data_IF_523356586686
#
_entry.id   IF_523356586686
#
_cell.length_a   1.000
_cell.length_b   1.000
_cell.length_c   1.000
_cell.angle_alpha   90.00
_cell.angle_beta   90.00
_cell.angle_gamma   90.00
#
_symmetry.space_group_name_H-M   'P 1'
#
loop_
_entity.id
_entity.type
_entity.pdbx_description
1 polymer ?
#
# COMPACT_ATOMS: atom_id res chain seq x y z
N UNK A 1 -23.48 -3.36 -8.07
CA UNK A 1 -22.64 -1.81 -8.56
C UNK A 1 -22.01 -2.29 -7.68
N UNK A 2 -20.20 -2.14 -8.40
CA UNK A 2 -19.28 -2.39 -7.96
C UNK A 2 -19.00 -1.32 -7.29
N UNK A 3 -18.06 -1.07 -6.20
CA UNK A 3 -18.05 -0.35 -4.94
C UNK A 3 -16.74 0.22 -5.68
N UNK A 4 -15.97 0.72 -6.57
CA UNK A 4 -15.52 0.93 -7.09
C UNK A 4 -14.72 2.43 -7.16
N UNK A 5 -13.68 3.04 -6.45
CA UNK A 5 -13.13 4.52 -6.74
C UNK A 5 -11.84 4.42 -7.47
N UNK A 6 -12.38 5.61 -8.53
CA UNK A 6 -11.35 5.49 -10.00
C UNK A 6 -11.22 7.27 -9.67
N UNK A 7 -9.77 7.01 -10.13
CA UNK A 7 -9.22 8.21 -10.77
C UNK A 7 -9.55 8.12 -12.26
N UNK A 8 -9.57 9.49 -12.80
CA UNK A 8 -9.44 9.38 -14.43
C UNK A 8 -9.01 10.53 -14.81
N UNK A 9 -7.86 10.64 -15.61
CA UNK A 9 -7.13 12.10 -16.34
C UNK A 9 -6.96 13.61 -14.69
N UNK A 10 -6.38 12.74 -14.09
CA UNK A 10 -6.43 13.88 -12.91
C UNK A 10 -5.08 14.40 -12.64
N UNK A 11 -4.93 15.77 -13.09
CA UNK A 11 -4.05 16.94 -13.33
C UNK A 11 -3.93 17.34 -12.08
N UNK A 12 -2.73 18.04 -11.61
CA UNK A 12 -2.60 19.29 -10.49
C UNK A 12 -1.15 20.15 -10.60
N UNK A 13 -1.15 20.95 -10.81
CA UNK A 13 -0.16 22.36 -10.44
C UNK A 13 -0.28 23.32 -9.19
N UNK A 14 0.99 23.89 -8.85
CA UNK A 14 1.33 24.52 -8.29
C UNK A 14 1.68 25.97 -8.75
N UNK A 15 1.40 26.90 -9.10
CA UNK A 15 1.91 27.62 -9.52
C UNK A 15 2.92 26.91 -10.92
N UNK A 16 3.87 27.23 -11.30
CA UNK A 16 4.56 26.58 -12.40
C UNK A 16 4.63 25.27 -12.31
N UNK A 17 4.94 24.20 -11.18
CA UNK A 17 4.92 23.51 -10.91
C UNK A 17 3.66 22.30 -10.91
N UNK A 18 3.91 21.41 -11.92
CA UNK A 18 3.20 20.38 -12.12
C UNK A 18 3.32 19.46 -11.33
N UNK A 19 2.10 18.91 -10.04
CA UNK A 19 2.64 17.77 -9.47
C UNK A 19 1.96 16.39 -9.52
N UNK A 20 0.74 16.75 -10.51
CA UNK A 20 0.01 15.16 -11.07
C UNK A 20 0.10 16.04 -12.72
N UNK A 21 -0.14 14.90 -13.08
CA UNK A 21 0.26 14.79 -14.57
C UNK A 21 -0.99 13.37 -15.23
N UNK A 22 -1.88 13.65 -15.72
CA UNK A 22 -2.87 12.24 -16.22
C UNK A 22 -2.71 10.86 -15.05
N UNK A 23 -3.46 11.23 -13.86
CA UNK A 23 -3.31 10.26 -13.14
C UNK A 23 -4.25 9.52 -13.16
N UNK A 24 -4.39 8.42 -13.44
CA UNK A 24 -5.76 6.92 -13.72
C UNK A 24 -5.33 6.10 -13.17
N UNK A 25 -6.05 5.65 -12.00
CA UNK A 25 -6.22 4.12 -11.35
C UNK A 25 -7.04 4.20 -11.01
N UNK A 26 -7.58 2.73 -10.42
CA UNK A 26 -8.62 2.04 -9.40
C UNK A 26 -8.60 1.70 -8.05
N UNK A 27 -9.09 1.89 -7.61
CA UNK A 27 -9.51 1.17 -6.37
C UNK A 27 -10.55 0.50 -5.75
N UNK A 28 -10.21 -0.98 -5.66
CA UNK A 28 -11.37 -2.37 -6.17
C UNK A 28 -12.24 -2.23 -4.79
N UNK A 29 -13.16 -2.74 -4.54
CA UNK A 29 -14.22 -2.81 -3.86
C UNK A 29 -13.30 -4.11 -3.02
N UNK A 30 -13.37 -4.26 -1.42
CA UNK A 30 -12.87 -5.36 -0.60
C UNK A 30 -11.72 -5.76 -1.29
N UNK A 31 -10.57 -4.69 -1.21
CA UNK A 31 -9.09 -5.29 -1.32
C UNK A 31 -8.76 -3.80 -1.27
N UNK A 32 -7.14 -4.09 -0.32
CA UNK A 32 -6.25 -3.20 0.49
C UNK A 32 -5.41 -2.60 -1.09
N UNK A 33 -5.42 -1.46 -1.40
CA UNK A 33 -4.62 -0.77 -2.79
C UNK A 33 -3.26 -0.12 -2.19
N UNK A 34 -2.28 -0.49 -2.53
CA UNK A 34 -1.06 -0.02 -1.67
C UNK A 34 -0.42 1.30 -3.07
N UNK A 35 -0.38 2.22 -2.25
CA UNK A 35 0.41 3.71 -3.46
C UNK A 35 1.28 4.07 -3.10
N UNK A 36 2.30 3.60 -3.33
CA UNK A 36 3.72 3.89 -3.15
C UNK A 36 4.36 4.64 -4.33
N UNK A 37 5.28 5.72 -3.99
CA UNK A 37 6.56 6.42 -4.49
C UNK A 37 7.21 7.14 -3.54
N UNK A 38 7.95 8.49 -4.48
CA UNK A 38 9.12 8.72 -3.49
C UNK A 38 8.35 9.75 -2.85
N UNK A 39 9.02 10.54 -1.90
CA UNK A 39 8.38 11.74 -1.31
C UNK A 39 9.01 13.07 -2.62
N UNK A 40 7.33 13.62 -2.74
CA UNK A 40 6.83 14.28 -3.15
C UNK A 40 6.51 13.59 -4.28
N UNK A 41 6.11 12.79 -4.82
CA UNK A 41 5.62 11.87 -6.22
C UNK A 41 4.53 12.14 -6.40
N UNK A 42 3.62 13.18 -5.44
CA UNK A 42 2.21 13.23 -5.54
C UNK A 42 1.12 12.63 -4.41
N UNK A 43 1.25 11.27 -4.00
CA UNK A 43 0.80 10.80 -2.79
C UNK A 43 -0.04 11.71 -2.01
N UNK A 44 0.32 12.29 -1.22
CA UNK A 44 -0.66 12.81 -0.41
C UNK A 44 -2.03 14.33 -1.62
N UNK A 45 -1.31 14.77 -2.18
CA UNK A 45 -1.62 15.60 -3.32
C UNK A 45 -3.27 14.46 -4.24
N UNK A 46 -2.72 13.67 -4.50
CA UNK A 46 -3.77 12.61 -4.86
C UNK A 46 -4.62 12.06 -3.98
N UNK A 47 -4.55 12.30 -2.43
CA UNK A 47 -5.28 11.35 -1.86
C UNK A 47 -6.55 12.70 -1.07
N UNK A 48 -5.73 14.29 -1.05
CA UNK A 48 -6.17 15.31 -0.88
C UNK A 48 -7.41 15.46 -2.04
N UNK A 49 -7.08 15.14 -3.13
CA UNK A 49 -7.87 15.31 -4.23
C UNK A 49 -9.23 14.85 -4.34
N UNK A 50 -8.78 13.54 -3.62
CA UNK A 50 -10.08 12.33 -3.27
C UNK A 50 -11.14 12.25 -2.47
N UNK A 51 -10.78 13.35 -1.67
CA UNK A 51 -11.05 13.86 -0.35
C UNK A 51 -11.68 15.08 -0.72
N UNK A 52 -11.81 15.62 -1.90
CA UNK A 52 -11.68 16.81 -2.07
C UNK A 52 -11.45 17.91 -1.25
N UNK A 53 -10.57 18.32 -0.62
CA UNK A 53 -9.71 19.22 0.15
C UNK A 53 -9.18 19.62 -0.35
N UNK A 54 -8.45 19.54 -1.81
CA UNK A 54 -7.80 20.07 -3.41
C UNK A 54 -8.98 19.74 -4.43
N UNK A 55 -8.47 20.53 -5.18
CA UNK A 55 -9.63 20.61 -6.51
C UNK A 55 -8.76 20.38 -7.53
N UNK A 56 -9.01 18.97 -8.47
CA UNK A 56 -7.95 18.80 -9.58
C UNK A 56 -8.13 19.84 -10.32
N UNK A 57 -6.72 20.20 -11.26
CA UNK A 57 -7.09 21.07 -12.27
C UNK A 57 -7.91 20.66 -13.44
N UNK A 58 -8.08 19.58 -13.89
CA UNK A 58 -8.25 18.46 -14.94
C UNK A 58 -8.74 16.79 -14.45
N UNK A 59 -9.61 16.44 -14.88
CA UNK A 59 -9.46 15.15 -14.73
C UNK A 59 -10.62 14.94 -14.08
N UNK A 60 -11.14 13.87 -13.24
CA UNK A 60 -12.20 13.14 -12.42
C UNK A 60 -11.99 11.93 -11.34
N UNK A 61 -12.35 12.47 -9.99
CA UNK A 61 -12.46 11.12 -9.22
C UNK A 61 -14.07 10.65 -9.21
N UNK A 62 -14.48 9.11 -9.22
CA UNK A 62 -15.60 8.97 -9.49
C UNK A 62 -15.53 7.99 -8.25
N UNK A 63 -16.77 7.15 -7.70
CA UNK A 63 -16.99 6.38 -6.94
C UNK A 63 -18.22 5.96 -7.24
N UNK A 64 -18.57 4.24 -7.23
CA UNK A 64 -19.79 3.46 -7.88
C UNK A 64 -20.13 4.09 -9.45
N UNK A 65 -19.47 4.31 -10.36
CA UNK A 65 -19.17 4.55 -11.30
C UNK A 65 -19.94 6.27 -11.67
N UNK A 66 -19.82 7.31 -11.01
CA UNK A 66 -20.41 8.39 -10.79
C UNK A 66 -19.63 9.63 -10.44
N UNK A 67 -19.70 10.65 -10.97
CA UNK A 67 -18.39 11.51 -9.96
C UNK A 67 -18.98 11.72 -8.37
N UNK A 68 -17.84 11.66 -7.86
CA UNK A 68 -17.42 11.98 -6.38
C UNK A 68 -18.10 13.55 -5.86
N UNK A 69 -19.65 13.01 -4.93
CA UNK A 69 -20.06 14.59 -4.25
C UNK A 69 -19.40 14.50 -2.82
N UNK A 70 -20.17 15.68 -2.81
CA UNK A 70 -19.57 16.08 -0.98
C UNK A 70 -20.07 15.61 -0.13
N UNK A 71 -21.53 14.72 -0.06
CA UNK A 71 -21.99 14.05 0.48
C UNK A 71 -21.09 12.49 0.66
N UNK A 72 -20.75 12.16 -0.48
CA UNK A 72 -20.43 10.51 -0.29
C UNK A 72 -18.94 11.04 0.55
N UNK A 73 -18.36 12.05 0.34
CA UNK A 73 -17.21 11.83 0.97
C UNK A 73 -17.22 12.13 2.47
N UNK A 74 -18.23 12.12 2.72
CA UNK A 74 -18.66 12.30 4.52
C UNK A 74 -18.42 10.53 5.28
N UNK A 75 -19.23 9.72 4.15
CA UNK A 75 -19.03 8.38 4.39
C UNK A 75 -17.19 7.80 4.36
N UNK A 76 -16.61 8.60 3.89
CA UNK A 76 -15.24 8.07 3.43
C UNK A 76 -14.49 8.65 5.20
N UNK A 77 -13.44 7.54 5.27
CA UNK A 77 -12.60 7.28 6.55
C UNK A 77 -10.95 8.06 5.93
N UNK A 78 -10.44 9.27 6.69
CA UNK A 78 -9.53 9.67 6.22
C UNK A 78 -8.53 9.37 7.57
N UNK A 79 -7.12 9.37 7.45
CA UNK A 79 -6.37 9.59 7.93
C UNK A 79 -5.02 10.56 7.49
N UNK A 80 -4.79 11.31 7.80
CA UNK A 80 -3.36 12.22 7.33
C UNK A 80 -2.25 11.44 7.60
N UNK A 81 -1.16 11.93 7.31
CA UNK A 81 0.61 11.39 7.84
C UNK A 81 0.77 12.40 9.10
N UNK A 82 0.13 13.53 8.96
CA UNK A 82 0.37 14.09 9.93
C UNK A 82 -0.49 14.34 11.20
N UNK A 83 -0.07 13.88 12.38
CA UNK A 83 -0.73 13.69 13.75
C UNK A 83 -1.98 15.08 13.77
N UNK A 84 -3.64 14.63 13.22
CA UNK A 84 -4.27 15.78 13.68
C UNK A 84 -5.00 15.56 14.63
N UNK A 85 -4.41 14.33 15.61
CA UNK A 85 -5.88 14.45 16.94
C UNK A 85 -5.24 15.23 18.04
N UNK A 86 -6.18 15.64 19.00
CA UNK A 86 -5.88 16.97 19.79
C UNK A 86 -4.89 16.32 20.83
N UNK A 87 -3.92 16.93 21.29
CA UNK A 87 -3.01 15.74 22.22
C UNK A 87 -3.80 16.26 23.75
N UNK A 88 -4.31 16.77 24.05
CA UNK A 88 -5.07 17.12 25.24
C UNK A 88 -6.78 16.64 25.76
N UNK A 89 -7.10 15.84 24.66
CA UNK A 89 -7.98 15.16 24.88
C UNK A 89 -7.74 13.37 24.72
N UNK A 90 -8.85 13.12 25.84
CA UNK A 90 -8.40 11.26 25.89
C UNK A 90 -9.01 10.53 24.73
N UNK A 91 -8.00 9.68 24.40
CA UNK A 91 -8.04 8.79 23.37
C UNK A 91 -9.99 8.40 22.64
N UNK A 92 -10.51 7.94 23.96
CA UNK A 92 -12.01 7.79 23.76
C UNK A 92 -12.79 9.02 23.71
N UNK A 93 -12.51 9.89 24.30
CA UNK A 93 -13.51 11.10 24.10
C UNK A 93 -13.55 11.48 22.24
N UNK A 94 -11.97 11.84 21.89
CA UNK A 94 -11.36 12.34 20.76
C UNK A 94 -12.27 11.26 19.99
N UNK A 95 -12.18 10.23 19.67
CA UNK A 95 -12.72 8.67 18.53
C UNK A 95 -14.02 9.03 18.45
N UNK A 96 -15.23 9.19 19.78
CA UNK A 96 -16.20 9.22 19.80
C UNK A 96 -16.49 10.71 19.77
N UNK A 97 -15.80 11.55 19.98
CA UNK A 97 -16.47 12.84 19.30
C UNK A 97 -16.88 13.15 17.37
N UNK A 98 -15.08 12.45 16.97
CA UNK A 98 -14.95 11.99 15.50
C UNK A 98 -16.43 11.61 15.09
N UNK A 99 -17.07 10.32 15.76
CA UNK A 99 -17.93 9.95 15.58
C UNK A 99 -18.81 10.40 15.15
N UNK A 100 -19.28 11.23 16.71
CA UNK A 100 -20.61 12.16 16.04
C UNK A 100 -20.22 13.47 15.12
N UNK A 101 -18.94 13.77 14.94
CA UNK A 101 -18.75 14.69 13.43
C UNK A 101 -19.38 14.10 12.46
N UNK A 102 -19.07 12.98 12.38
CA UNK A 102 -19.72 11.89 11.15
C UNK A 102 -21.63 11.56 10.89
N UNK A 103 -22.11 12.31 12.07
CA UNK A 103 -23.68 11.85 12.32
C UNK A 103 -23.91 10.46 13.10
N UNK A 104 -22.93 10.57 14.05
CA UNK A 104 -23.26 9.12 14.44
C UNK A 104 -24.21 9.51 15.55
N UNK A 105 -25.06 9.04 16.69
CA UNK A 105 -25.67 9.44 18.11
C UNK A 105 -24.56 8.35 18.58
N UNK A 106 -24.09 9.84 19.98
CA UNK A 106 -23.66 9.50 20.83
C UNK A 106 -23.04 7.82 21.45
N UNK A 107 -24.63 7.59 21.52
CA UNK A 107 -24.42 5.84 22.29
C UNK A 107 -23.68 4.90 21.13
N UNK A 108 -23.82 5.34 19.34
CA UNK A 108 -23.05 4.42 18.95
C UNK A 108 -21.85 5.05 18.70
N UNK A 109 -21.37 6.13 18.51
CA UNK A 109 -20.12 6.57 18.46
C UNK A 109 -19.04 5.84 19.86
N UNK A 110 -19.86 5.64 20.55
CA UNK A 110 -19.32 5.41 22.26
C UNK A 110 -18.63 3.43 21.98
N UNK A 111 -20.15 2.98 21.56
CA UNK A 111 -20.10 1.56 21.15
C UNK A 111 -18.33 1.76 20.57
N UNK A 112 -18.80 1.75 19.27
CA UNK A 112 -17.80 1.90 18.43
C UNK A 112 -16.65 2.34 18.74
N UNK A 113 -16.28 3.45 19.32
CA UNK A 113 -14.94 3.42 19.83
C UNK A 113 -14.69 2.42 21.21
N UNK A 114 -15.23 2.21 22.10
CA UNK A 114 -14.63 1.16 22.70
C UNK A 114 -14.33 -0.04 21.85
N UNK A 115 -14.82 -1.07 20.81
CA UNK A 115 -15.16 -1.82 20.01
C UNK A 115 -13.40 -1.59 19.52
N UNK A 116 -13.50 -0.49 18.54
CA UNK A 116 -12.37 -0.17 17.66
C UNK A 116 -10.95 -0.32 18.64
N UNK A 117 -11.13 0.59 20.11
CA UNK A 117 -10.05 0.94 20.56
C UNK A 117 -9.42 -0.73 21.66
N UNK A 118 -10.31 -1.73 21.94
CA UNK A 118 -10.23 -2.92 21.94
C UNK A 118 -8.90 -3.44 20.80
N UNK A 119 -10.06 -3.50 19.62
CA UNK A 119 -9.26 -4.07 18.51
C UNK A 119 -8.21 -3.87 17.90
N UNK A 120 -7.33 -1.94 18.25
CA UNK A 120 -6.53 -1.67 18.25
C UNK A 120 -5.42 -2.07 18.86
N UNK A 121 -5.60 -2.45 20.31
CA UNK A 121 -5.16 -2.71 21.69
C UNK A 121 -4.75 -1.14 21.82
N UNK A 122 -5.98 -0.58 22.59
CA UNK A 122 -6.11 0.57 23.45
C UNK A 122 -6.62 0.59 23.95
N UNK A 123 -7.72 0.00 24.47
CA UNK A 123 -8.55 -0.62 25.36
C UNK A 123 -8.08 -0.09 26.54
N UNK A 124 -7.37 -0.64 27.41
CA UNK A 124 -6.54 -0.17 28.60
C UNK A 124 -6.51 1.75 28.85
N UNK A 125 -5.93 2.00 27.71
CA UNK A 125 -5.31 3.68 27.09
C UNK A 125 -6.30 4.76 26.73
N UNK A 126 -7.57 3.88 26.71
CA UNK A 126 -8.80 4.57 26.23
C UNK A 126 -8.66 6.35 26.68
N UNK A 127 -8.85 6.11 28.53
CA UNK A 127 -8.99 7.24 29.11
C UNK A 127 -7.81 8.34 29.47
N UNK A 128 -6.43 7.51 28.65
CA UNK A 128 -5.13 8.61 28.69
C UNK A 128 -5.24 10.01 28.02
N UNK A 129 -4.81 10.85 28.09
CA UNK A 129 -4.46 11.87 27.09
C UNK A 129 -3.47 11.55 26.03
N UNK A 130 -3.70 12.03 24.26
CA UNK A 130 -3.26 11.52 23.48
C UNK A 130 -1.83 11.93 23.32
N UNK A 131 -1.93 12.78 24.20
CA UNK A 131 0.19 13.13 24.17
C UNK A 131 1.14 12.40 25.24
N UNK A 132 0.43 11.88 25.74
CA UNK A 132 1.04 10.71 26.64
C UNK A 132 1.48 9.55 26.20
N UNK A 133 0.93 9.55 24.75
CA UNK A 133 0.83 7.88 24.04
C UNK A 133 1.97 7.62 23.25
N UNK A 134 2.53 6.82 23.09
CA UNK A 134 3.73 6.56 22.06
C UNK A 134 3.14 6.87 20.92
N UNK A 135 4.65 7.28 19.93
CA UNK A 135 4.02 7.63 18.63
C UNK A 135 3.35 6.32 18.11
N UNK A 136 3.35 4.98 18.40
CA UNK A 136 3.00 4.13 17.59
C UNK A 136 1.36 4.03 17.99
N UNK A 137 1.27 4.65 19.57
CA UNK A 137 -0.14 4.48 20.08
C UNK A 137 -0.61 5.28 19.46
N UNK A 138 -0.26 6.59 19.38
CA UNK A 138 -0.99 7.93 18.61
C UNK A 138 -1.68 7.64 17.25
N UNK A 139 -0.58 6.33 16.62
CA UNK A 139 -1.00 5.99 15.27
C UNK A 139 -1.95 5.20 14.95
N UNK A 140 -2.28 4.04 16.23
CA UNK A 140 -3.51 2.93 16.27
C UNK A 140 -4.90 4.21 16.91
N UNK A 141 -4.80 5.18 17.49
CA UNK A 141 -5.79 6.03 18.08
C UNK A 141 -6.29 6.81 16.45
N UNK A 142 -5.66 7.13 16.10
CA UNK A 142 -5.53 7.95 14.50
C UNK A 142 -6.39 6.97 13.29
N UNK A 143 -5.64 5.26 13.62
CA UNK A 143 -6.61 4.55 12.18
C UNK A 143 -8.18 4.23 13.42
N UNK A 144 -8.35 4.26 14.90
CA UNK A 144 -9.43 3.70 15.40
C UNK A 144 -10.72 5.50 14.87
N UNK A 145 -10.00 6.32 15.00
CA UNK A 145 -10.58 7.78 14.48
C UNK A 145 -10.67 7.40 13.07
N UNK A 146 -10.45 7.25 12.36
CA UNK A 146 -10.91 7.22 10.86
C UNK A 146 -12.45 6.03 10.24
N UNK A 147 -12.04 5.13 11.26
CA UNK A 147 -12.84 3.73 11.05
C UNK A 147 -14.06 4.32 11.60
N UNK A 148 -13.81 4.94 13.38
CA UNK A 148 -15.28 5.15 13.82
C UNK A 148 -17.02 4.76 13.44
N UNK A 149 -16.95 5.72 12.54
CA UNK A 149 -18.33 6.23 11.72
C UNK A 149 -18.50 4.92 10.53
N UNK A 150 -17.63 4.05 10.88
CA UNK A 150 -17.66 2.99 9.71
C UNK A 150 -17.94 3.26 8.36
N UNK A 151 -16.56 3.73 8.02
CA UNK A 151 -16.45 4.19 6.45
C UNK A 151 -16.80 3.19 5.28
N UNK A 152 -17.46 3.76 4.24
CA UNK A 152 -17.47 3.40 2.93
C UNK A 152 -16.57 2.83 1.78
N UNK A 153 -15.25 3.78 2.40
CA UNK A 153 -14.30 3.85 1.69
C UNK A 153 -12.83 3.82 2.65
N UNK A 154 -11.72 4.02 2.54
CA UNK A 154 -10.99 4.68 3.42
C UNK A 154 -9.52 4.81 2.83
N UNK A 155 -9.09 6.71 2.91
CA UNK A 155 -7.98 6.78 2.45
C UNK A 155 -6.77 7.05 3.66
N UNK A 156 -5.77 6.32 3.98
CA UNK A 156 -4.71 6.40 4.70
C UNK A 156 -3.60 6.76 4.53
N UNK A 157 -2.56 7.85 4.36
CA UNK A 157 -1.36 8.28 4.32
C UNK A 157 -0.46 7.86 5.32
N UNK A 158 0.05 6.93 5.15
CA UNK A 158 1.36 6.38 5.99
C UNK A 158 1.25 5.81 6.99
N UNK A 159 -0.44 5.16 6.84
CA UNK A 159 -0.90 3.97 8.75
C UNK A 159 -0.21 3.10 8.92
N UNK A 160 1.24 2.71 8.63
CA UNK A 160 2.04 1.81 9.34
C UNK A 160 3.45 2.19 10.14
N UNK A 161 3.47 3.70 9.41
CA UNK A 161 4.44 4.77 9.76
C UNK A 161 4.58 4.72 11.59
N UNK A 162 6.22 4.65 12.35
CA UNK A 162 6.28 4.51 13.34
C UNK A 162 5.53 2.76 14.39
N UNK A 163 5.06 2.15 13.47
CA UNK A 163 4.55 1.24 14.42
C UNK A 163 5.87 -0.26 14.54
N UNK A 164 5.34 -0.84 15.41
CA UNK A 164 6.58 -2.07 15.42
C UNK A 164 5.85 -3.16 14.46
N UNK A 165 6.12 -4.38 14.02
CA UNK A 165 5.59 -5.40 13.62
C UNK A 165 4.70 -6.05 13.97
N UNK A 166 4.20 -6.28 15.80
CA UNK A 166 2.82 -7.00 16.04
C UNK A 166 1.98 -5.65 15.93
N UNK A 167 2.19 -4.40 16.13
CA UNK A 167 1.19 -3.17 16.01
C UNK A 167 0.44 -3.48 14.33
N UNK A 168 1.81 -3.47 13.46
CA UNK A 168 1.38 -3.59 12.16
C UNK A 168 0.76 -5.06 11.58
N UNK A 169 0.52 -5.85 12.05
CA UNK A 169 -0.48 -7.22 12.06
C UNK A 169 -1.66 -6.66 12.53
N UNK A 170 -1.82 -6.20 14.10
CA UNK A 170 -3.00 -5.39 14.80
C UNK A 170 -4.37 -4.90 13.36
N UNK A 171 -3.00 -3.79 13.14
CA UNK A 171 -4.03 -3.00 12.36
C UNK A 171 -4.39 -3.57 10.75
N UNK A 172 -3.49 -4.02 10.06
CA UNK A 172 -3.79 -4.86 9.38
C UNK A 172 -5.37 -6.00 8.98
N UNK A 173 -5.05 -6.93 10.45
CA UNK A 173 -5.84 -7.35 10.19
C UNK A 173 -7.64 -6.22 10.63
N UNK A 174 -7.18 -5.06 11.39
CA UNK A 174 -8.89 -4.51 11.41
C UNK A 174 -9.29 -3.92 9.89
N UNK A 175 -8.27 -3.58 8.93
CA UNK A 175 -8.50 -3.08 7.73
C UNK A 175 -8.66 -3.75 6.74
N UNK A 176 -8.17 -5.15 6.97
CA UNK A 176 -8.51 -6.02 6.19
C UNK A 176 -10.43 -6.63 6.75
N UNK A 177 -10.99 -6.50 7.81
CA UNK A 177 -12.45 -6.78 7.99
C UNK A 177 -12.51 -5.60 7.36
N UNK A 178 -12.23 -4.28 7.47
CA UNK A 178 -13.06 -3.42 7.01
C UNK A 178 -13.27 -3.36 5.32
N UNK A 179 -12.25 -4.12 4.40
CA UNK A 179 -12.15 -4.28 3.33
C UNK A 179 -13.16 -5.70 2.69
N UNK A 180 -12.85 -6.67 3.80
CA UNK A 180 -14.07 -7.87 3.39
C UNK A 180 -15.47 -7.09 3.67
N UNK A 181 -15.68 -5.69 4.20
CA UNK A 181 -17.22 -5.63 3.94
C UNK A 181 -17.30 -5.07 2.86
N UNK A 182 -16.64 -5.39 1.66
CA UNK A 182 -16.84 -4.23 0.77
C UNK A 182 -15.89 -2.98 0.36
N UNK A 183 -15.77 -2.31 1.20
CA UNK A 183 -14.97 -0.86 1.20
C UNK A 183 -13.47 -1.09 0.58
N UNK A 184 -12.92 -0.34 -0.55
CA UNK A 184 -11.98 0.09 -0.81
C UNK A 184 -10.87 0.70 0.04
N UNK A 185 -10.07 0.48 0.01
CA UNK A 185 -8.71 0.80 0.94
C UNK A 185 -8.05 1.49 0.07
N UNK A 186 -7.51 2.28 0.24
CA UNK A 186 -6.16 3.27 -0.59
C UNK A 186 -5.19 3.68 0.61
N UNK A 187 -4.37 3.16 1.16
CA UNK A 187 -3.12 3.32 1.91
C UNK A 187 -1.67 3.75 0.75
N UNK A 188 -0.92 4.79 1.35
CA UNK A 188 0.47 5.25 1.08
C UNK A 188 1.06 4.50 1.97
N UNK A 189 2.22 4.41 1.31
CA UNK A 189 4.01 3.97 2.32
C UNK A 189 4.79 4.17 1.00
N UNK A 190 5.47 4.68 1.92
CA UNK A 190 7.21 4.16 1.32
C UNK A 190 8.62 3.17 1.70
N UNK A 191 7.45 2.61 2.22
CA UNK A 191 8.30 1.10 2.66
C UNK A 191 7.89 0.11 2.04
N UNK A 192 8.34 -0.56 0.77
CA UNK A 192 7.45 -1.23 0.11
C UNK A 192 7.97 -2.74 0.33
N UNK A 193 8.32 -3.02 1.41
CA UNK A 193 8.51 -4.29 2.25
C UNK A 193 7.30 -5.07 2.89
N UNK A 194 6.69 -3.77 3.78
CA UNK A 194 5.05 -3.64 4.38
C UNK A 194 3.78 -3.85 3.21
N UNK A 195 4.04 -2.70 2.01
CA UNK A 195 3.33 -2.67 1.07
C UNK A 195 3.20 -4.24 0.14
N UNK A 196 4.61 -4.43 -0.05
CA UNK A 196 4.25 -6.31 -0.70
C UNK A 196 3.62 -7.56 -0.06
N UNK A 197 3.64 -7.29 1.72
CA UNK A 197 3.60 -8.12 2.37
C UNK A 197 1.72 -8.02 2.84
N UNK A 198 0.86 -6.74 2.54
CA UNK A 198 -0.36 -6.39 3.12
C UNK A 198 -0.97 -5.90 1.63
N UNK A 199 -0.61 -5.61 0.71
CA UNK A 199 -1.74 -5.01 -0.07
C UNK A 199 -2.12 -6.27 -1.51
N UNK A 200 -3.48 -6.59 -1.72
CA UNK A 200 -3.72 -7.30 -2.97
C UNK A 200 -3.37 -6.43 -4.44
N UNK A 201 -3.27 -5.13 -4.28
CA UNK A 201 -3.45 -4.29 -5.63
C UNK A 201 -2.38 -2.93 -5.18
N UNK A 202 -1.14 -2.56 -6.56
CA UNK A 202 -0.43 -1.46 -6.22
C UNK A 202 -0.16 -0.84 -7.30
N UNK A 203 -0.43 0.26 -6.49
CA UNK A 203 0.19 2.33 -7.47
C UNK A 203 0.75 2.11 -7.19
N UNK A 204 1.89 2.74 -8.15
CA UNK A 204 3.21 2.83 -8.32
C UNK A 204 3.02 4.70 -9.16
N UNK A 205 3.38 5.30 -8.07
CA UNK A 205 3.48 7.07 -8.74
C UNK A 205 5.41 7.44 -8.86
N UNK A 206 5.64 8.12 -9.40
CA UNK A 206 7.05 9.01 -9.56
C UNK A 206 6.53 9.67 -10.66
N UNK A 207 7.46 11.34 -9.84
CA UNK A 207 7.13 12.21 -10.52
C UNK A 207 5.81 13.06 -11.81
N UNK A 208 4.59 12.47 -10.35
CA UNK A 208 3.13 12.99 -10.39
C UNK A 208 2.47 12.20 -11.71
N UNK A 209 3.37 10.88 -12.48
CA UNK A 209 2.76 9.95 -13.22
C UNK A 209 2.31 8.81 -12.59
N UNK A 210 1.46 8.05 -12.90
CA UNK A 210 1.54 6.34 -12.70
C UNK A 210 2.25 5.84 -13.66
N UNK A 211 3.31 4.79 -13.01
CA UNK A 211 4.00 4.19 -13.45
C UNK A 211 3.41 3.01 -13.55
N UNK A 212 2.75 1.92 -13.14
CA UNK A 212 2.33 1.12 -12.96
C UNK A 212 1.02 1.24 -11.80
N UNK A 213 0.06 -0.03 -12.37
CA UNK A 213 -0.99 -0.36 -11.42
C UNK A 213 -1.50 -1.77 -11.77
N UNK A 214 -1.85 -2.48 -10.67
CA UNK A 214 -2.73 -3.73 -11.02
C UNK A 214 -2.59 -4.47 -9.64
N UNK A 215 -3.10 -6.04 -9.57
CA UNK A 215 -2.50 -6.85 -8.74
C UNK A 215 -1.22 -7.35 -8.65
N UNK A 216 -1.03 -7.60 -7.22
CA UNK A 216 0.53 -8.19 -7.40
C UNK A 216 1.25 -8.90 -8.03
N UNK A 217 0.18 -9.94 -8.39
CA UNK A 217 0.56 -11.26 -9.88
C UNK A 217 0.20 -10.63 -10.89
N UNK A 218 -0.21 -9.71 -11.23
CA UNK A 218 0.12 -8.62 -12.86
C UNK A 218 0.92 -7.96 -12.77
N UNK A 219 1.56 -7.05 -11.74
CA UNK A 219 2.73 -6.30 -11.92
C UNK A 219 3.89 -7.29 -12.06
N UNK A 220 3.89 -8.67 -10.83
CA UNK A 220 5.16 -9.13 -11.21
C UNK A 220 5.25 -10.02 -13.05
N UNK A 221 4.11 -10.59 -13.14
CA UNK A 221 3.78 -11.38 -14.41
C UNK A 221 4.32 -10.08 -15.68
N UNK A 222 4.02 -8.90 -15.67
CA UNK A 222 4.40 -8.01 -16.17
C UNK A 222 5.69 -6.99 -16.52
N UNK A 223 6.21 -7.24 -14.78
CA UNK A 223 7.70 -6.36 -15.15
C UNK A 223 9.01 -7.64 -14.87
N UNK A 224 8.63 -8.68 -15.23
CA UNK A 224 9.76 -10.05 -14.68
C UNK A 224 9.81 -10.79 -15.90
N UNK A 225 11.37 -10.87 -16.02
CA UNK A 225 11.82 -11.82 -16.87
C UNK A 225 11.65 -12.88 -16.19
N UNK A 226 11.57 -14.29 -16.59
CA UNK A 226 11.78 -15.77 -16.25
C UNK A 226 13.11 -15.52 -15.31
N UNK A 227 13.05 -15.59 -13.91
CA UNK A 227 14.22 -15.36 -13.38
C UNK A 227 13.87 -16.75 -12.47
N UNK A 228 15.32 -17.28 -12.29
CA UNK A 228 15.71 -18.80 -11.11
C UNK A 228 16.49 -18.52 -10.48
N UNK A 229 16.44 -19.07 -9.24
CA UNK A 229 17.74 -19.53 -8.21
C UNK A 229 18.48 -20.57 -8.53
N UNK A 230 19.81 -20.60 -8.65
CA UNK A 230 20.69 -21.92 -8.40
C UNK A 230 21.35 -21.82 -7.36
N UNK A 231 21.22 -23.19 -6.45
CA UNK A 231 22.48 -23.38 -5.71
C UNK A 231 22.94 -24.74 -6.27
N UNK A 232 24.34 -24.61 -5.56
CA UNK A 232 25.24 -25.68 -5.95
C UNK A 232 25.83 -25.79 -4.79
N UNK A 233 26.75 -27.26 -5.20
CA UNK A 233 28.08 -27.19 -3.88
C UNK A 233 29.06 -26.51 -4.76
N UNK A 234 29.42 -26.31 -5.37
CA UNK A 234 30.33 -25.36 -5.97
C UNK A 234 30.31 -24.26 -6.61
N UNK A 235 31.21 -23.01 -6.96
CA UNK A 235 30.99 -21.87 -7.36
C UNK A 235 30.09 -21.61 -8.46
N UNK A 236 29.21 -21.02 -8.59
CA UNK A 236 28.20 -20.42 -9.41
C UNK A 236 28.13 -19.37 -10.48
N UNK A 237 29.87 -18.96 -10.66
CA UNK A 237 30.53 -17.58 -11.19
C UNK A 237 30.43 -18.34 -12.47
N UNK A 238 30.29 -19.71 -12.88
CA UNK A 238 30.07 -20.00 -14.31
C UNK A 238 29.19 -19.29 -15.64
N UNK A 239 27.73 -18.95 -14.83
CA UNK A 239 27.04 -18.38 -15.05
C UNK A 239 26.90 -16.92 -15.77
N UNK A 240 27.82 -16.19 -15.29
CA UNK A 240 28.28 -15.04 -16.34
C UNK A 240 29.01 -15.47 -17.59
N UNK A 241 29.52 -16.30 -17.70
CA UNK A 241 29.44 -16.90 -19.58
C UNK A 241 28.52 -17.62 -20.06
N UNK A 242 27.51 -18.05 -19.64
CA UNK A 242 26.59 -18.38 -19.85
C UNK A 242 25.94 -17.83 -21.50
N UNK A 243 25.67 -18.45 -22.42
CA UNK A 243 24.90 -17.80 -23.36
C UNK A 243 23.28 -17.24 -22.45
N UNK A 244 22.79 -16.42 -22.94
CA UNK A 244 21.39 -16.41 -22.51
C UNK A 244 21.28 -15.15 -20.93
N UNK A 245 22.04 -15.94 -20.24
CA UNK A 245 22.15 -15.84 -18.84
C UNK A 245 22.20 -14.26 -18.13
N UNK A 246 21.18 -13.69 -17.99
CA UNK A 246 21.71 -12.38 -17.17
C UNK A 246 21.85 -12.66 -15.56
N UNK A 247 22.89 -12.15 -15.04
CA UNK A 247 22.97 -12.49 -13.61
C UNK A 247 22.28 -11.36 -12.74
N UNK A 248 21.43 -11.42 -11.90
CA UNK A 248 21.01 -10.90 -10.71
C UNK A 248 21.73 -10.49 -9.78
N UNK A 249 22.28 -11.51 -9.00
CA UNK A 249 22.78 -11.78 -7.36
C UNK A 249 23.79 -12.99 -7.60
N UNK A 250 24.54 -12.92 -6.91
CA UNK A 250 25.85 -14.26 -7.08
C UNK A 250 26.33 -14.52 -5.75
N UNK A 251 26.09 -15.13 -5.21
CA UNK A 251 27.27 -15.37 -4.08
C UNK A 251 27.42 -16.98 -3.76
N UNK A 252 28.80 -16.70 -4.35
CA UNK A 252 29.65 -18.51 -4.07
C UNK A 252 28.90 -19.32 -4.84
N UNK A 253 28.31 -20.35 -3.97
CA UNK A 253 27.48 -21.50 -4.88
C UNK A 253 26.05 -20.99 -5.05
N UNK A 254 25.50 -19.77 -4.81
CA UNK A 254 24.03 -19.56 -5.03
C UNK A 254 24.63 -18.21 -5.94
N UNK A 255 23.59 -18.25 -6.75
CA UNK A 255 23.12 -17.65 -8.13
C UNK A 255 21.49 -17.49 -8.43
N UNK A 256 21.48 -16.32 -8.23
CA UNK A 256 19.88 -15.86 -8.60
C UNK A 256 20.34 -14.91 -10.49
N UNK A 257 19.44 -15.45 -11.35
CA UNK A 257 19.62 -14.96 -12.62
C UNK A 257 18.40 -15.04 -13.49
N UNK A 258 18.39 -14.00 -14.42
CA UNK A 258 17.62 -14.00 -15.51
C UNK A 258 17.23 -14.54 -16.90
N UNK A 259 16.35 -15.19 -17.41
CA UNK A 259 16.60 -15.28 -18.86
C UNK A 259 15.84 -14.89 -19.55
N UNK A 260 15.62 -14.54 -20.63
CA UNK A 260 14.52 -13.81 -21.77
C UNK A 260 13.72 -14.40 -22.32
N UNK A 261 12.87 -14.00 -21.95
CA UNK A 261 11.11 -14.54 -21.96
C UNK A 261 10.85 -15.69 -23.51
N UNK A 262 10.06 -17.14 -23.03
CA UNK A 262 10.46 -18.14 -24.12
C UNK A 262 11.82 -18.80 -24.19
N UNK A 263 12.54 -18.37 -23.66
CA UNK A 263 13.75 -19.23 -23.00
C UNK A 263 13.53 -20.79 -22.18
N UNK A 264 13.93 -22.09 -22.55
CA UNK A 264 13.82 -23.10 -21.64
C UNK A 264 15.00 -22.70 -21.22
N UNK A 265 15.04 -23.46 -19.84
CA UNK A 265 15.86 -23.23 -18.47
C UNK A 265 16.52 -24.32 -18.36
N UNK A 266 16.44 -25.63 -18.95
CA UNK A 266 16.56 -26.80 -18.96
C UNK A 266 18.14 -27.08 -19.40
N UNK A 267 18.96 -26.18 -20.31
CA UNK A 267 19.82 -26.28 -20.95
C UNK A 267 20.96 -24.97 -19.54
N UNK A 268 20.58 -24.56 -19.01
CA UNK A 268 21.41 -24.11 -17.61
C UNK A 268 21.12 -24.89 -16.27
N UNK A 269 20.28 -25.63 -16.43
CA UNK A 269 19.91 -27.04 -15.70
C UNK A 269 21.01 -28.07 -15.71
N UNK A 270 21.41 -28.85 -17.06
CA UNK A 270 22.15 -29.31 -17.84
C UNK A 270 23.07 -28.75 -17.12
N UNK A 271 23.96 -27.76 -17.68
CA UNK A 271 24.87 -27.16 -17.65
C UNK A 271 25.79 -26.98 -16.15
N UNK A 272 24.41 -27.06 -15.29
CA UNK A 272 25.02 -27.06 -13.55
C UNK A 272 25.41 -28.18 -13.46
N UNK A 273 24.46 -29.42 -13.79
CA UNK A 273 24.61 -30.53 -13.45
C UNK A 273 25.55 -31.20 -13.72
N UNK A 274 25.84 -31.12 -14.73
CA UNK A 274 27.19 -31.60 -15.53
C UNK A 274 28.72 -30.75 -14.75
N UNK A 275 28.63 -29.29 -13.88
CA UNK A 275 29.42 -29.32 -12.97
C UNK A 275 29.50 -29.75 -11.25
N UNK A 276 28.78 -30.27 -11.08
CA UNK A 276 28.68 -30.95 -10.17
C UNK A 276 27.27 -30.95 -9.25
N UNK A 277 26.70 -31.44 -8.05
CA UNK A 277 25.47 -31.21 -7.61
C UNK A 277 24.79 -30.16 -7.52
N UNK A 278 23.49 -30.39 -8.03
CA UNK A 278 22.63 -28.80 -8.00
C UNK A 278 21.52 -28.88 -6.52
N UNK A 279 21.75 -28.21 -5.90
CA UNK A 279 20.99 -28.21 -4.17
C UNK A 279 19.47 -27.57 -4.73
N UNK A 280 19.19 -26.72 -5.45
CA UNK A 280 18.44 -26.07 -5.68
C UNK A 280 18.77 -24.88 -7.10
N UNK A 281 17.28 -26.10 -7.86
CA UNK A 281 16.97 -24.83 -9.33
C UNK A 281 15.52 -24.63 -9.01
N UNK A 282 15.27 -22.91 -8.96
CA UNK A 282 13.76 -23.00 -9.03
C UNK A 282 13.12 -21.60 -9.66
N UNK A 283 12.58 -21.39 -9.83
CA UNK A 283 11.75 -20.04 -10.30
C UNK A 283 11.65 -19.12 -9.05
N UNK A 284 12.20 -18.12 -9.09
CA UNK A 284 11.97 -16.85 -7.72
C UNK A 284 11.31 -15.50 -8.65
N UNK A 285 10.03 -15.21 -8.10
CA UNK A 285 9.17 -13.75 -8.66
C UNK A 285 10.09 -12.89 -7.88
N UNK A 286 10.55 -11.83 -8.58
CA UNK A 286 10.73 -10.74 -7.76
C UNK A 286 10.31 -9.71 -6.80
N UNK A 287 10.80 -9.13 -6.36
CA UNK A 287 10.44 -8.46 -5.38
C UNK A 287 9.53 -7.09 -5.72
N UNK A 288 8.35 -6.75 -5.20
CA UNK A 288 7.54 -5.83 -5.79
C UNK A 288 8.90 -4.29 -5.42
N UNK A 289 9.95 -4.25 -4.52
CA UNK A 289 11.19 -3.56 -4.22
C UNK A 289 12.24 -3.09 -5.79
N UNK A 290 12.45 -4.40 -6.50
CA UNK A 290 12.73 -5.37 -7.75
C UNK A 290 12.01 -4.05 -8.67
N UNK A 291 10.66 -4.01 -8.72
CA UNK A 291 9.70 -3.71 -9.56
C UNK A 291 9.76 -2.18 -9.66
N UNK A 292 9.63 -1.71 -8.11
CA UNK A 292 9.70 -0.08 -7.72
C UNK A 292 11.02 0.34 -8.58
N UNK A 293 12.12 -0.60 -8.66
CA UNK A 293 12.94 0.17 -8.76
C UNK A 293 13.44 0.57 -10.16
N UNK A 294 13.10 -0.81 -11.07
CA UNK A 294 12.93 -0.02 -12.19
C UNK A 294 11.70 0.22 -13.15
N UNK A 295 10.58 0.28 -12.53
CA UNK A 295 9.66 1.50 -12.98
C UNK A 295 9.60 3.14 -12.15
N UNK A 296 10.39 3.04 -11.41
CA UNK A 296 10.22 4.65 -10.64
C UNK A 296 11.65 5.59 -11.81
N UNK A 297 12.63 4.91 -12.47
CA UNK A 297 13.84 5.60 -12.80
C UNK A 297 12.58 6.37 -13.90
#
# INVERSE_FOLDING_TARGET
>A
VTNVLRLDGVDRSFGDRRVLQNVSFEVPAGRMTGFVGGNGAGKTTTMRIILGVLAADAGQVTWQGRPLTREDRRRFGYMPEERGLYPKMSVREQVTYLGRLHGMTTAAARRNTDVLLERVGLAERGDDLLETLSLGNQQRAQIAAALVHDPEVLVLDEPFSGLDPLAVDTVVAVLRERAATGAPVLFSSHQLDVVERLCDDLVIIAGGVIRAAGSREQLRSTYTSPRYELVVETDAGWLRDQPGVTLVDLDGARAVFDLPPGTDEQPVLHAALARGPVRAFRPVSPSLTEIFREVAQ
#
